data_IF_550165013665
#
_entry.id   IF_550165013665
#
_cell.length_a   1.000
_cell.length_b   1.000
_cell.length_c   1.000
_cell.angle_alpha   90.00
_cell.angle_beta   90.00
_cell.angle_gamma   90.00
#
_symmetry.space_group_name_H-M   'P 1'
#
loop_
_entity.id
_entity.type
_entity.pdbx_description
1 polymer ?
#
# COMPACT_ATOMS: atom_id res chain seq x y z
N UNK A 1 7.35 16.00 -7.31
CA UNK A 1 7.45 15.95 -6.00
C UNK A 1 7.24 14.60 -5.25
N UNK A 2 7.69 14.54 -4.53
CA UNK A 2 7.52 13.10 -3.72
C UNK A 2 6.29 13.42 -2.19
N UNK A 3 4.98 12.64 -1.97
CA UNK A 3 4.56 12.86 -0.77
C UNK A 3 5.13 12.93 0.23
N UNK A 4 4.75 13.84 1.21
CA UNK A 4 6.14 13.92 2.45
C UNK A 4 5.11 13.89 3.56
N UNK A 5 5.50 13.00 4.87
CA UNK A 5 4.91 13.20 5.77
C UNK A 5 4.19 11.74 6.05
N UNK A 6 3.86 11.44 5.40
CA UNK A 6 2.72 9.73 5.06
C UNK A 6 3.18 9.07 6.65
N UNK A 7 5.07 8.74 6.55
CA UNK A 7 5.08 8.09 8.27
C UNK A 7 4.46 8.88 8.87
N UNK A 8 4.49 9.84 9.61
CA UNK A 8 3.93 11.06 10.35
C UNK A 8 2.35 10.68 10.38
N UNK A 9 1.77 10.89 9.21
CA UNK A 9 0.39 10.67 9.57
C UNK A 9 -0.33 9.21 9.61
N UNK A 10 0.44 8.17 9.35
CA UNK A 10 0.02 6.72 9.55
C UNK A 10 0.47 6.53 11.36
N UNK A 11 1.64 7.14 11.63
CA UNK A 11 2.31 6.97 13.04
C UNK A 11 1.08 7.62 14.32
N UNK A 12 0.85 8.78 13.44
CA UNK A 12 -0.26 9.69 14.19
C UNK A 12 -1.74 8.50 14.57
N UNK A 13 -2.17 8.31 13.58
CA UNK A 13 -3.42 6.99 13.58
C UNK A 13 -3.33 5.69 14.18
N UNK A 14 -1.91 5.28 14.56
CA UNK A 14 -1.47 4.49 15.39
C UNK A 14 -1.34 3.11 14.86
N UNK A 15 -0.98 3.18 13.38
CA UNK A 15 0.01 2.04 12.74
C UNK A 15 1.24 1.79 13.24
N UNK A 16 1.08 0.65 13.07
CA UNK A 16 2.44 0.23 13.89
C UNK A 16 3.15 -1.18 13.33
N UNK A 17 2.67 -1.09 12.36
CA UNK A 17 3.43 -2.56 11.25
C UNK A 17 3.40 -2.22 9.51
N UNK A 18 3.95 -2.20 8.80
CA UNK A 18 4.37 -1.92 7.87
C UNK A 18 4.91 -3.03 6.65
N UNK A 19 4.16 -3.33 5.95
CA UNK A 19 4.60 -4.16 4.89
C UNK A 19 4.25 -4.28 3.03
N UNK A 20 5.38 -4.18 2.36
CA UNK A 20 4.73 -3.77 0.88
C UNK A 20 5.98 -4.23 -0.09
N UNK A 21 5.86 -4.20 -1.24
CA UNK A 21 6.71 -4.16 -2.26
C UNK A 21 7.67 -2.74 -2.31
N UNK A 22 9.18 -2.64 -1.88
CA UNK A 22 9.49 -1.22 -2.33
C UNK A 22 9.40 -0.27 -3.89
N UNK A 23 9.14 0.86 -3.88
CA UNK A 23 8.86 1.33 -4.80
C UNK A 23 9.65 2.70 -4.52
N UNK A 24 10.33 3.46 -5.29
CA UNK A 24 10.83 4.51 -5.73
C UNK A 24 9.90 6.19 -5.49
N UNK A 25 8.79 6.18 -5.27
CA UNK A 25 7.80 7.15 -5.46
C UNK A 25 7.94 7.02 -3.72
N UNK A 26 7.79 6.53 -2.86
CA UNK A 26 7.47 5.86 -1.43
C UNK A 26 9.18 6.30 -0.86
N UNK A 27 9.94 6.39 -1.69
CA UNK A 27 11.29 6.32 -0.84
C UNK A 27 11.70 6.73 0.36
N UNK A 28 10.95 8.25 0.28
CA UNK A 28 11.32 8.86 2.17
C UNK A 28 10.19 8.65 2.82
N UNK A 29 9.15 7.61 2.84
CA UNK A 29 8.43 6.97 3.66
C UNK A 29 9.13 5.61 3.98
N UNK A 30 9.32 4.91 3.09
CA UNK A 30 10.18 3.91 3.46
C UNK A 30 11.66 4.02 3.92
N UNK A 31 12.19 5.11 3.82
CA UNK A 31 13.74 5.73 4.74
C UNK A 31 13.30 5.75 6.25
N UNK A 32 12.19 6.62 6.09
CA UNK A 32 11.30 6.74 7.62
C UNK A 32 11.33 5.91 8.41
N UNK A 33 10.12 4.69 7.45
CA UNK A 33 9.97 3.55 8.37
C UNK A 33 11.00 2.93 8.97
N UNK A 34 12.53 2.29 7.83
CA UNK A 34 13.72 2.19 8.63
C UNK A 34 14.27 2.60 9.35
N UNK A 35 14.44 3.77 9.58
CA UNK A 35 14.75 4.62 10.47
C UNK A 35 14.10 4.67 12.16
N UNK A 36 12.58 4.12 12.01
CA UNK A 36 12.25 4.03 13.65
C UNK A 36 12.09 2.65 13.80
N UNK A 37 13.26 2.29 14.82
CA UNK A 37 13.03 1.33 15.59
C UNK A 37 11.55 0.64 16.33
N UNK A 38 11.15 1.96 16.77
CA UNK A 38 9.36 1.70 17.43
C UNK A 38 8.73 0.54 16.83
N UNK A 39 8.92 0.62 14.86
CA UNK A 39 7.61 0.25 14.40
C UNK A 39 8.27 -1.28 13.77
N UNK A 40 7.43 -1.95 13.46
CA UNK A 40 7.71 -2.92 12.28
C UNK A 40 7.41 -3.18 11.14
N UNK A 41 8.55 -2.76 10.41
CA UNK A 41 8.73 -2.97 8.67
C UNK A 41 9.25 -4.17 7.96
N UNK A 42 8.43 -4.72 7.11
CA UNK A 42 8.84 -5.74 6.45
C UNK A 42 8.94 -5.13 5.18
N UNK A 43 10.22 -5.78 4.60
CA UNK A 43 9.94 -5.45 2.83
C UNK A 43 9.51 -7.12 2.29
N UNK A 44 8.26 -6.46 1.67
CA UNK A 44 7.68 -8.06 0.67
C UNK A 44 8.33 -7.98 -0.85
N UNK A 45 8.44 -9.39 -1.13
CA UNK A 45 8.77 -9.99 -2.74
C UNK A 45 7.47 -9.65 -3.54
N UNK A 46 6.42 -9.34 -2.88
CA UNK A 46 4.94 -9.17 -3.94
C UNK A 46 4.49 -9.00 -2.90
N UNK A 47 3.34 -8.27 -3.82
CA UNK A 47 2.14 -7.24 -2.85
C UNK A 47 1.04 -8.72 -2.13
N UNK A 48 0.71 -9.30 -2.73
CA UNK A 48 -0.28 -10.81 -2.16
C UNK A 48 0.36 -11.44 -1.37
N UNK A 49 1.94 -11.40 -0.98
CA UNK A 49 2.44 -11.97 0.10
C UNK A 49 2.71 -10.43 1.39
N UNK A 50 2.76 -9.08 1.07
CA UNK A 50 2.43 -8.62 1.76
C UNK A 50 1.44 -8.86 2.65
N UNK A 51 -0.09 -8.51 1.33
CA UNK A 51 -1.47 -8.57 2.66
C UNK A 51 -1.64 -9.76 3.35
N UNK A 52 -0.76 -11.37 3.18
CA UNK A 52 -1.04 -12.23 3.94
C UNK A 52 0.14 -12.43 5.20
N UNK A 53 1.20 -11.37 5.18
CA UNK A 53 2.27 -11.22 5.99
C UNK A 53 1.07 -10.08 6.87
N UNK A 54 0.65 -9.06 6.46
CA UNK A 54 -0.07 -8.18 7.04
C UNK A 54 -1.47 -8.20 8.24
N UNK A 55 -2.13 -9.47 7.28
CA UNK A 55 -3.43 -10.31 7.65
C UNK A 55 -2.53 -10.86 8.92
N UNK A 56 -1.18 -11.65 9.06
CA UNK A 56 -1.27 -12.56 10.21
C UNK A 56 -0.46 -11.35 11.07
N UNK A 57 -0.47 -10.12 10.96
CA UNK A 57 -0.02 -9.62 12.29
C UNK A 57 -1.43 -8.53 12.46
N UNK A 58 -2.34 -8.17 11.73
CA UNK A 58 -3.87 -7.99 11.93
C UNK A 58 -4.28 -9.07 12.93
N UNK A 59 -3.74 -10.55 12.95
CA UNK A 59 -4.75 -11.49 13.69
C UNK A 59 -4.07 -11.59 14.55
N UNK A 60 -2.51 -11.04 15.04
CA UNK A 60 -1.82 -10.77 16.22
C UNK A 60 -2.23 -9.33 17.10
N UNK A 61 -3.20 -8.86 16.48
CA UNK A 61 -3.73 -7.60 17.19
C UNK A 61 -2.63 -6.55 16.82
N UNK A 62 -1.36 -6.34 15.92
CA UNK A 62 -1.05 -5.50 15.54
C UNK A 62 -2.25 -4.60 14.38
N UNK A 63 -1.91 -3.27 14.00
CA UNK A 63 -2.54 -2.41 13.17
C UNK A 63 -1.52 -2.64 11.86
N UNK A 64 -1.47 -3.62 11.03
CA UNK A 64 -0.91 -3.29 9.44
C UNK A 64 -1.20 -2.44 8.64
N UNK A 65 -0.53 -1.69 7.94
CA UNK A 65 -0.55 -0.80 6.82
C UNK A 65 0.38 -1.91 5.57
N UNK A 66 -0.30 -2.21 4.28
CA UNK A 66 0.00 -2.45 3.14
C UNK A 66 -0.19 -1.56 1.86
N UNK A 67 1.56 -0.92 1.77
CA UNK A 67 2.09 -0.01 0.55
C UNK A 67 2.48 -0.92 -0.77
N UNK A 68 2.08 -0.02 -1.52
CA UNK A 68 2.18 -0.48 -3.11
C UNK A 68 2.18 0.45 -3.97
N UNK A 69 2.68 0.03 -4.92
CA UNK A 69 2.15 1.32 -6.61
C UNK A 69 1.20 0.10 -7.27
N UNK A 70 0.29 1.12 -8.07
CA UNK A 70 -0.70 1.05 -9.08
C UNK A 70 -0.88 -0.37 -9.17
N UNK A 71 0.89 -0.72 -10.42
CA UNK A 71 0.86 -2.30 -10.82
C UNK A 71 0.84 -3.22 -9.94
N UNK A 72 0.86 -3.04 -9.28
CA UNK A 72 0.67 -4.27 -8.01
C UNK A 72 -1.21 -4.37 -7.25
N UNK A 73 -1.36 -4.00 -7.60
CA UNK A 73 -2.80 -4.22 -6.96
C UNK A 73 -3.67 -4.85 -7.96
N UNK A 74 -3.53 -5.01 -9.21
CA UNK A 74 -3.58 -6.59 -10.11
C UNK A 74 -3.10 -7.70 -9.38
N UNK A 75 -1.94 -7.74 -8.48
CA UNK A 75 -1.81 -9.35 -7.67
C UNK A 75 -2.80 -9.09 -6.32
N UNK A 76 -3.48 -7.78 -6.06
CA UNK A 76 -4.19 -7.74 -5.06
C UNK A 76 -5.61 -8.39 -5.07
N UNK A 77 -5.98 -8.82 -6.30
CA UNK A 77 -7.62 -8.96 -6.64
C UNK A 77 -8.27 -9.99 -6.21
N UNK A 78 -6.73 -11.65 -5.84
CA UNK A 78 -7.24 -12.45 -5.42
C UNK A 78 -6.81 -12.53 -3.74
N UNK A 79 -6.08 -11.91 -3.56
CA UNK A 79 -5.52 -11.91 -1.68
C UNK A 79 -7.20 -11.18 -1.25
N UNK A 80 -7.53 -9.86 -2.18
CA UNK A 80 -9.10 -8.73 -1.96
C UNK A 80 -10.66 -9.83 -1.85
N UNK A 81 -10.77 -10.87 -2.62
CA UNK A 81 -11.58 -11.59 -3.14
C UNK A 81 -11.49 -12.89 -2.26
N UNK A 82 -10.66 -13.43 -1.93
CA UNK A 82 -10.47 -14.95 -1.52
C UNK A 82 -9.98 -14.94 0.11
N UNK A 83 -9.32 -13.82 0.42
CA UNK A 83 -8.90 -13.82 1.84
C UNK A 83 -9.23 -12.81 2.91
N UNK A 84 -9.17 -11.35 1.71
CA UNK A 84 -9.83 -10.71 3.27
C UNK A 84 -11.43 -10.65 3.13
N UNK A 85 -12.25 -10.40 1.96
CA UNK A 85 -13.49 -10.04 1.85
C UNK A 85 -14.15 -11.09 2.55
N UNK A 86 -14.02 -12.53 1.85
CA UNK A 86 -14.93 -13.57 2.87
C UNK A 86 -14.39 -14.41 4.80
N UNK A 87 -13.70 -13.07 5.23
CA UNK A 87 -12.83 -13.52 6.88
C UNK A 87 -13.42 -11.42 7.14
N UNK A 88 -13.94 -10.90 6.50
CA UNK A 88 -14.35 -9.72 7.03
C UNK A 88 -12.69 -9.09 7.61
N UNK A 89 -11.67 -9.16 6.89
CA UNK A 89 -10.77 -8.69 7.55
C UNK A 89 -10.53 -7.35 6.45
N UNK A 90 -10.31 -6.40 6.87
CA UNK A 90 -9.91 -4.93 6.12
C UNK A 90 -8.29 -4.46 6.50
N UNK A 91 -7.89 -4.17 5.86
CA UNK A 91 -6.25 -4.29 5.65
C UNK A 91 -5.88 -2.50 4.94
N UNK A 92 -5.12 -1.80 6.09
CA UNK A 92 -5.13 -0.58 5.14
C UNK A 92 -4.15 -0.51 3.85
N UNK A 93 -4.84 -0.36 2.82
CA UNK A 93 -3.76 0.32 1.63
C UNK A 93 -3.21 1.47 1.29
N UNK A 94 -1.85 1.72 1.55
CA UNK A 94 -1.44 2.72 0.77
C UNK A 94 -0.79 3.07 -0.32
N UNK A 95 -1.45 3.05 -1.14
CA UNK A 95 -1.38 2.94 -2.80
C UNK A 95 -0.49 4.15 -3.90
N UNK A 96 0.61 4.13 -3.67
CA UNK A 96 1.19 5.38 -5.15
C UNK A 96 0.56 5.10 -6.33
N UNK A 97 -0.34 5.97 -7.27
CA UNK A 97 -1.00 6.28 -8.30
C UNK A 97 0.83 6.27 -9.47
N UNK A 98 1.26 5.96 -9.92
CA UNK A 98 1.79 6.34 -10.80
C UNK A 98 1.56 6.61 -12.18
N UNK A 99 2.03 7.29 -13.01
CA UNK A 99 1.68 7.92 -14.33
C UNK A 99 2.74 7.40 -15.20
N UNK A 100 4.13 7.71 -14.71
CA UNK A 100 5.28 7.89 -15.58
C UNK A 100 6.78 6.75 -15.08
N UNK A 101 7.23 5.80 -16.16
CA UNK A 101 7.54 6.02 -17.52
C UNK A 101 6.05 5.29 -18.03
N UNK A 102 5.98 5.28 -19.28
CA UNK A 102 4.45 5.04 -19.47
C UNK A 102 4.06 3.66 -19.60
N UNK A 103 4.55 2.45 -18.94
CA UNK A 103 4.43 0.93 -18.40
C UNK A 103 3.60 1.46 -17.03
N UNK A 104 3.47 2.61 -16.58
CA UNK A 104 2.73 2.69 -15.27
C UNK A 104 1.36 2.85 -15.62
N UNK A 105 0.71 3.55 -16.88
CA UNK A 105 -0.03 4.30 -17.25
C UNK A 105 -1.34 3.91 -17.70
N UNK A 106 -1.16 2.28 -18.23
CA UNK A 106 -2.35 1.66 -18.06
C UNK A 106 -3.34 1.16 -16.66
N UNK A 107 -2.01 0.55 -15.50
CA UNK A 107 -2.33 0.38 -14.41
C UNK A 107 -3.15 1.78 -13.57
N UNK A 108 -2.60 2.80 -13.58
CA UNK A 108 -2.98 4.09 -13.14
C UNK A 108 -4.38 4.10 -13.70
N UNK A 109 -4.64 4.46 -14.82
CA UNK A 109 -5.97 4.31 -15.62
C UNK A 109 -7.25 3.68 -15.07
N UNK A 110 -6.77 2.45 -14.84
CA UNK A 110 -7.71 1.37 -14.24
C UNK A 110 -7.99 1.07 -12.54
N UNK A 111 -7.02 1.91 -11.73
CA UNK A 111 -6.37 1.17 -10.68
C UNK A 111 -8.12 1.51 -9.68
N UNK A 112 -8.19 2.86 -10.08
CA UNK A 112 -9.61 3.50 -9.53
C UNK A 112 -10.70 2.34 -9.38
N UNK A 113 -10.83 2.30 -10.53
CA UNK A 113 -12.28 1.67 -11.18
C UNK A 113 -12.41 -0.27 -10.57
N UNK A 114 -11.12 -0.57 -10.87
CA UNK A 114 -10.76 -1.90 -10.10
C UNK A 114 -11.32 -1.90 -8.36
N UNK A 115 -10.66 -0.56 -8.19
CA UNK A 115 -10.65 -0.75 -6.75
C UNK A 115 -12.59 -0.84 -6.03
N UNK A 116 -13.13 0.09 -6.94
CA UNK A 116 -14.41 0.29 -6.85
C UNK A 116 -15.13 -1.17 -7.22
N UNK A 117 -14.71 -1.64 -8.37
CA UNK A 117 -15.56 -3.47 -8.84
C UNK A 117 -14.54 -4.22 -7.38
N UNK A 118 -13.88 -4.23 -6.88
CA UNK A 118 -13.39 -4.85 -5.89
C UNK A 118 -14.21 -4.42 -4.46
N UNK A 119 -15.00 -3.33 -4.21
CA UNK A 119 -15.84 -2.76 -3.06
C UNK A 119 -14.78 -2.66 -2.03
N UNK A 120 -13.04 -1.66 -2.00
CA UNK A 120 -12.42 -1.74 -1.45
C UNK A 120 -11.81 -0.47 -1.03
N UNK A 121 -12.59 0.04 0.30
CA UNK A 121 -12.42 1.38 0.45
C UNK A 121 -11.29 1.48 1.45
N UNK A 122 -10.91 0.96 2.07
CA UNK A 122 -9.93 0.86 3.08
C UNK A 122 -8.64 1.31 2.57
N UNK A 123 -8.22 2.37 1.81
CA UNK A 123 -6.87 2.71 1.04
C UNK A 123 -7.02 3.72 0.97
N UNK A 124 -5.75 4.66 1.28
CA UNK A 124 -5.11 5.87 0.66
C UNK A 124 -4.26 6.36 -0.69
N UNK A 125 -4.62 6.74 -1.41
CA UNK A 125 -3.99 7.09 -2.78
C UNK A 125 -3.06 8.17 -2.65
N UNK A 126 -1.90 8.16 -3.26
CA UNK A 126 -1.33 9.21 -3.23
C UNK A 126 -0.65 9.32 -4.88
N UNK A 127 -1.10 10.55 -5.46
CA UNK A 127 -0.58 10.90 -7.05
C UNK A 127 0.62 10.96 -7.19
N UNK A 128 1.47 10.45 -8.12
CA UNK A 128 2.19 10.99 -8.49
C UNK A 128 2.08 12.34 -9.98
N UNK A 129 2.85 13.53 -9.37
CA UNK A 129 2.48 14.58 -10.02
C UNK A 129 2.98 13.92 -11.51
N UNK A 130 2.38 15.10 -12.86
CA UNK A 130 2.68 14.56 -14.19
C UNK A 130 4.19 15.93 -13.93
N UNK A 131 5.62 15.20 -14.34
CA UNK A 131 6.75 16.10 -15.06
C UNK A 131 6.73 17.18 -15.54
N UNK A 132 6.22 18.56 -14.51
CA UNK A 132 6.35 19.87 -15.45
C UNK A 132 5.20 20.70 -14.16
N UNK A 133 4.72 20.11 -13.32
CA UNK A 133 3.66 21.09 -12.61
C UNK A 133 4.18 21.24 -11.04
#
# INVERSE_FOLDING_TARGET
MRPMGLYQHFKAKGYDFFVGVPCSYLADFIGELRADPEMTYIPAVREDVAVAIAVGAYMAGRKPLVYLQSSGLGHLVNPITSLLKPYGISIHLLISLRRQPFEHFEMYRIARELLELLEYDDVTLVEEPLCGE
#
